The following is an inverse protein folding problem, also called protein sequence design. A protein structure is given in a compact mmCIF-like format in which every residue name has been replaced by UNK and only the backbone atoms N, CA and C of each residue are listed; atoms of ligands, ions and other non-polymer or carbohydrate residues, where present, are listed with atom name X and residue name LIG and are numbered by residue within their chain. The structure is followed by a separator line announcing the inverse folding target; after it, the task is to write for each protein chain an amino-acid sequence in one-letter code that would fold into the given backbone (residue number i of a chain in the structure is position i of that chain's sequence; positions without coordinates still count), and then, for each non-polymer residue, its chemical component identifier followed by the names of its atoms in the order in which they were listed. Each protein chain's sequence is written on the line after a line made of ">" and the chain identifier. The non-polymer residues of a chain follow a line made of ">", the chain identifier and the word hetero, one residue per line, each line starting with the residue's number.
data_IF_779308543002
#
_entry.id   IF_779308543002
#
_cell.length_a   1.000
_cell.length_b   1.000
_cell.length_c   1.000
_cell.angle_alpha   90.00
_cell.angle_beta   90.00
_cell.angle_gamma   90.00
#
_symmetry.space_group_name_H-M   'P 1'
#
loop_
_entity.id
_entity.type
_entity.pdbx_description
1 polymer ?
#
# COMPACT_ATOMS: atom_id res chain seq x y z
N UNK A 1 6.93 -21.97 -16.03
CA UNK A 1 7.69 -21.36 -17.10
C UNK A 1 7.68 -20.07 -17.21
N UNK A 2 6.95 -19.23 -16.61
CA UNK A 2 7.62 -17.98 -16.25
C UNK A 2 8.89 -17.48 -14.77
N UNK A 3 8.66 -18.46 -13.96
CA UNK A 3 9.21 -18.30 -13.04
C UNK A 3 11.03 -18.70 -12.90
N UNK A 4 11.38 -19.81 -14.30
CA UNK A 4 12.48 -20.57 -15.06
C UNK A 4 13.18 -18.78 -15.27
N UNK A 5 12.43 -18.29 -15.93
CA UNK A 5 12.87 -17.14 -17.11
C UNK A 5 13.17 -15.80 -16.03
N UNK A 6 12.31 -15.68 -15.23
CA UNK A 6 12.81 -14.96 -14.30
C UNK A 6 13.59 -15.07 -13.21
N UNK A 7 13.95 -16.22 -12.65
CA UNK A 7 15.17 -16.94 -12.00
C UNK A 7 16.40 -16.35 -12.68
N UNK A 8 16.32 -17.01 -14.00
CA UNK A 8 17.74 -16.32 -15.19
C UNK A 8 17.85 -14.79 -15.13
N UNK A 9 16.96 -14.09 -15.10
CA UNK A 9 17.05 -12.56 -15.38
C UNK A 9 17.59 -11.84 -13.80
N UNK A 10 16.76 -12.38 -13.17
CA UNK A 10 17.42 -12.16 -11.49
C UNK A 10 18.87 -12.04 -11.27
N UNK A 11 19.15 -13.43 -11.51
CA UNK A 11 20.75 -13.78 -11.28
C UNK A 11 21.69 -12.60 -12.09
N UNK A 12 21.08 -12.43 -13.82
CA UNK A 12 21.74 -11.89 -14.71
C UNK A 12 21.68 -10.05 -13.60
N UNK A 13 21.14 -10.18 -13.08
CA UNK A 13 20.95 -8.74 -12.97
C UNK A 13 21.36 -8.70 -11.15
N UNK A 14 21.92 -9.49 -10.69
CA UNK A 14 22.63 -9.81 -9.86
C UNK A 14 21.81 -9.63 -8.30
N UNK A 15 20.39 -10.19 -9.02
CA UNK A 15 19.00 -9.84 -7.61
C UNK A 15 18.65 -10.79 -6.68
N UNK A 16 18.24 -11.08 -5.84
CA UNK A 16 18.08 -12.05 -5.10
C UNK A 16 16.89 -13.08 -6.13
N UNK A 17 17.60 -14.22 -5.77
CA UNK A 17 16.85 -15.52 -6.92
C UNK A 17 15.71 -16.08 -6.81
N UNK A 18 15.16 -15.79 -5.30
CA UNK A 18 13.85 -16.13 -5.02
C UNK A 18 12.82 -14.91 -5.02
N UNK A 19 12.80 -14.09 -5.51
CA UNK A 19 11.69 -13.10 -5.88
C UNK A 19 11.25 -13.73 -6.96
N UNK A 20 9.87 -13.56 -6.68
CA UNK A 20 8.96 -14.48 -7.65
C UNK A 20 8.04 -13.08 -8.16
N UNK A 21 6.97 -13.96 -9.19
CA UNK A 21 5.78 -12.89 -9.90
C UNK A 21 5.21 -12.10 -8.81
N UNK A 22 4.75 -13.02 -7.63
CA UNK A 22 4.06 -12.59 -6.30
C UNK A 22 4.44 -11.69 -5.83
N UNK A 23 5.86 -12.02 -5.38
CA UNK A 23 6.92 -10.48 -4.76
C UNK A 23 6.85 -9.25 -5.66
N UNK A 24 7.34 -9.47 -7.08
CA UNK A 24 6.87 -7.83 -7.54
C UNK A 24 5.62 -7.68 -7.28
N UNK A 25 4.36 -8.17 -7.10
CA UNK A 25 2.90 -7.82 -7.04
C UNK A 25 3.02 -6.67 -6.30
N UNK A 26 3.36 -7.60 -4.76
CA UNK A 26 3.69 -6.82 -3.52
C UNK A 26 4.47 -5.45 -3.23
N UNK A 27 5.19 -5.52 -4.15
CA UNK A 27 6.54 -4.37 -4.27
C UNK A 27 5.03 -3.21 -4.81
N UNK A 28 4.60 -3.79 -6.21
CA UNK A 28 3.40 -2.49 -6.95
C UNK A 28 2.28 -1.99 -6.15
N UNK A 29 2.19 -2.82 -5.04
CA UNK A 29 1.28 -2.84 -4.36
C UNK A 29 1.66 -1.26 -3.04
N UNK A 30 2.64 -1.85 -2.65
CA UNK A 30 3.41 -0.65 -1.92
C UNK A 30 3.52 0.55 -2.02
N UNK A 31 3.86 0.38 -3.79
CA UNK A 31 4.47 1.71 -4.74
C UNK A 31 2.84 2.56 -4.46
N UNK A 32 2.06 2.18 -4.89
CA UNK A 32 0.52 2.52 -5.58
C UNK A 32 -0.21 3.41 -4.37
N UNK A 33 0.24 2.30 -2.63
CA UNK A 33 -0.12 2.61 -1.81
C UNK A 33 0.31 4.20 -1.00
N UNK A 34 2.01 4.24 -1.41
CA UNK A 34 2.74 5.01 -1.32
C UNK A 34 2.74 6.83 -1.96
N UNK A 35 1.58 6.26 -3.32
CA UNK A 35 1.30 6.95 -3.79
C UNK A 35 0.12 8.02 -4.16
N UNK A 36 -0.69 7.24 -3.10
CA UNK A 36 -2.21 7.52 -2.33
C UNK A 36 -3.08 7.12 -3.23
N UNK A 37 -2.63 6.17 -3.80
CA UNK A 37 -3.42 5.45 -4.71
C UNK A 37 -5.01 4.42 -3.77
N UNK A 38 -6.25 4.64 -3.77
CA UNK A 38 -6.86 3.95 -3.01
C UNK A 38 -7.18 2.34 -3.31
N UNK A 39 -7.55 2.24 -2.13
CA UNK A 39 -7.39 0.12 -2.37
C UNK A 39 -8.03 0.04 -3.79
N UNK A 40 -9.42 0.75 -3.62
CA UNK A 40 -10.35 0.15 -4.97
C UNK A 40 -9.73 0.10 -6.22
N UNK A 41 -8.41 1.23 -6.17
CA UNK A 41 -8.31 2.09 -7.27
C UNK A 41 -6.38 0.39 -8.07
N UNK A 42 -6.08 0.09 -6.69
CA UNK A 42 -4.93 -0.85 -6.30
C UNK A 42 -5.51 -2.12 -7.32
N UNK A 43 -6.74 -2.75 -6.31
CA UNK A 43 -7.50 -3.67 -6.39
C UNK A 43 -8.02 -3.83 -8.27
N UNK A 44 -8.50 -2.92 -8.67
CA UNK A 44 -8.90 -2.83 -9.75
C UNK A 44 -7.58 -2.90 -10.98
N UNK A 45 -6.82 -2.55 -10.80
CA UNK A 45 -5.14 -2.61 -11.21
C UNK A 45 -4.84 -4.27 -11.40
N UNK A 46 -4.83 -4.79 -10.32
CA UNK A 46 -4.66 -6.05 -9.81
C UNK A 46 -5.57 -7.24 -10.16
N UNK A 47 -6.53 -6.54 -10.87
CA UNK A 47 -7.75 -8.09 -11.09
C UNK A 47 -8.40 -8.63 -10.17
N UNK A 48 -8.51 -7.87 -8.93
CA UNK A 48 -8.82 -8.49 -7.66
C UNK A 48 -8.60 -9.99 -7.08
N UNK A 49 -7.47 -10.62 -7.94
CA UNK A 49 -7.21 -12.22 -8.02
C UNK A 49 -6.61 -12.34 -6.51
N UNK A 50 -6.39 -11.42 -5.93
CA UNK A 50 -5.75 -11.75 -3.91
C UNK A 50 -6.03 -10.24 -2.74
N UNK A 51 -7.49 -10.05 -2.99
CA UNK A 51 -7.76 -8.63 -2.14
C UNK A 51 -7.05 -9.14 -0.24
N UNK A 52 -7.17 -9.77 0.59
CA UNK A 52 -6.33 -10.00 1.19
C UNK A 52 -4.76 -9.65 1.61
N UNK A 53 -4.31 -10.05 1.03
CA UNK A 53 -2.72 -9.74 1.09
C UNK A 53 -2.54 -8.35 0.63
N UNK A 54 -3.04 -7.88 -0.54
CA UNK A 54 -3.08 -6.37 -0.59
C UNK A 54 -3.67 -5.45 -0.09
N UNK A 55 -4.92 -5.84 0.98
CA UNK A 55 -5.26 -4.97 2.20
C UNK A 55 -4.45 -4.86 3.00
N UNK A 56 -4.09 -6.01 3.85
CA UNK A 56 -3.05 -6.15 4.66
C UNK A 56 -1.67 -4.96 4.09
N UNK A 57 -0.93 -4.96 3.22
CA UNK A 57 -0.43 -4.69 2.96
C UNK A 57 -0.28 -2.65 2.51
N UNK A 58 -1.42 -2.61 1.87
CA UNK A 58 -2.54 -1.25 1.96
C UNK A 58 -2.39 -0.65 3.48
N UNK A 59 -2.76 -1.62 4.21
CA UNK A 59 -3.14 -1.15 5.56
C UNK A 59 -2.14 -0.71 6.72
N UNK A 60 -1.00 -1.41 6.40
CA UNK A 60 0.05 -1.12 6.62
C UNK A 60 0.79 0.55 6.17
N UNK A 61 0.97 0.26 4.72
CA UNK A 61 1.78 1.91 4.35
C UNK A 61 0.97 2.73 5.01
N UNK A 62 -0.61 3.06 4.08
CA UNK A 62 -0.87 3.50 4.83
C UNK A 62 -1.22 4.16 6.40
N UNK A 63 -0.58 2.91 7.58
CA UNK A 63 -0.89 3.61 8.66
C UNK A 63 -0.50 5.00 9.40
N UNK A 64 0.70 5.23 8.70
CA UNK A 64 0.91 6.62 9.43
C UNK A 64 0.04 8.10 9.26
N UNK A 65 -0.37 7.65 7.91
CA UNK A 65 -1.40 8.62 7.08
C UNK A 65 -2.76 8.79 7.96
N UNK A 66 -3.08 7.47 8.02
CA UNK A 66 -4.12 7.18 8.52
C UNK A 66 -4.11 8.00 10.49
N UNK A 67 -3.60 7.45 10.98
CA UNK A 67 -3.03 7.90 12.24
C UNK A 67 -2.88 9.76 12.28
N UNK A 68 -2.71 10.18 11.33
CA UNK A 68 -2.25 11.56 11.26
C UNK A 68 -3.93 12.41 11.14
N UNK A 69 -4.70 11.70 9.66
CA UNK A 69 -6.00 12.06 9.64
C UNK A 69 -6.81 12.32 10.72
N UNK A 70 -6.42 10.96 11.92
CA UNK A 70 -7.52 10.81 12.56
C UNK A 70 -6.83 12.29 13.86
N UNK A 71 -5.64 12.53 13.86
CA UNK A 71 -5.01 13.64 14.68
C UNK A 71 -6.17 15.15 14.40
N UNK A 72 -5.78 15.06 12.85
CA UNK A 72 -6.04 16.49 12.26
C UNK A 72 -7.44 16.58 12.69
N UNK A 73 -8.30 15.22 12.68
CA UNK A 73 -9.47 15.83 12.89
C UNK A 73 -9.96 15.50 14.32
N UNK A 74 -9.20 15.46 15.50
CA UNK A 74 -9.32 15.36 17.04
C UNK A 74 -8.85 16.68 16.85
N UNK A 75 -7.55 17.74 16.71
CA UNK A 75 -7.44 19.10 16.82
C UNK A 75 -8.75 19.85 16.07
N UNK A 76 -9.94 19.93 15.23
CA UNK A 76 -10.64 20.47 14.59
C UNK A 76 -11.65 20.34 15.66
N UNK A 77 -12.07 19.11 16.01
CA UNK A 77 -13.32 19.26 16.53
C UNK A 77 -13.44 19.68 18.42
N UNK A 78 -11.51 19.65 18.87
CA UNK A 78 -11.62 20.87 20.00
C UNK A 78 -11.46 22.01 19.28
N UNK A 79 -11.30 22.91 18.45
CA UNK A 79 -10.81 24.24 17.89
C UNK A 79 -12.63 24.75 17.96
N UNK A 80 -13.13 23.86 17.26
CA UNK A 80 -14.84 24.31 17.30
C UNK A 80 -15.71 24.35 18.56
N UNK A 81 -15.16 23.43 19.23
CA UNK A 81 -15.67 23.47 20.65
C UNK A 81 -15.19 24.82 21.66
N UNK A 82 -14.15 25.60 21.31
CA UNK A 82 -13.74 26.58 21.85
C UNK A 82 -14.13 28.22 21.30
N UNK A 83 -14.62 28.27 20.08
CA UNK A 83 -15.87 29.30 19.09
C UNK A 83 -17.49 29.40 20.13
N UNK A 84 -18.09 27.91 20.49
CA UNK A 84 -19.49 28.09 20.87
C UNK A 84 -19.19 28.55 22.62
N UNK A 85 -18.04 28.64 23.29
CA UNK A 85 -17.84 29.18 24.68
C UNK A 85 -17.51 30.78 24.80
N UNK A 86 -17.87 31.49 23.99
CA UNK A 86 -17.36 33.08 24.03
C UNK A 86 -18.74 33.56 23.48
#
# INVERSE_FOLDING_TARGET
>A
MVELRMKRLLKLAGLNPDLTPHSLRHTHTSLLAEAEATLEQIMQRLGHANDEITRRIYLHITKPKRKEAAQKFSELMRASKKSDQS
#
